data_IF_810644781504
#
_entry.id   IF_810644781504
#
_cell.length_a   1.000
_cell.length_b   1.000
_cell.length_c   1.000
_cell.angle_alpha   90.00
_cell.angle_beta   90.00
_cell.angle_gamma   90.00
#
_symmetry.space_group_name_H-M   'P 1'
#
loop_
_entity.id
_entity.type
_entity.pdbx_description
1 polymer ?
#
# COMPACT_ATOMS: atom_id res chain seq x y z
N UNK A 1 -17.97 -10.36 7.50
CA UNK A 1 -18.40 -11.68 6.28
C UNK A 1 -17.59 -10.57 5.16
N UNK A 2 -16.55 -11.43 4.32
CA UNK A 2 -16.15 -11.03 2.76
C UNK A 2 -17.27 -11.84 2.22
N UNK A 3 -17.62 -10.68 0.93
CA UNK A 3 -18.37 -11.40 0.33
C UNK A 3 -18.54 -10.29 -0.86
N UNK A 4 -17.82 -10.73 -2.13
CA UNK A 4 -17.21 -9.62 -2.85
C UNK A 4 -17.63 -10.88 -4.44
N UNK A 5 -18.61 -10.45 -5.34
CA UNK A 5 -17.88 -11.51 -6.63
C UNK A 5 -17.03 -11.18 -7.26
N UNK A 6 -16.04 -12.14 -7.40
CA UNK A 6 -14.52 -12.25 -8.06
C UNK A 6 -14.57 -11.67 -9.24
N UNK A 7 -13.84 -10.06 -9.81
CA UNK A 7 -13.51 -9.68 -10.71
C UNK A 7 -12.16 -10.23 -11.66
N UNK A 8 -12.49 -10.31 -12.94
CA UNK A 8 -11.79 -10.86 -13.76
C UNK A 8 -10.34 -10.45 -13.92
N UNK A 9 -9.77 -9.57 -13.02
CA UNK A 9 -8.53 -8.94 -12.75
C UNK A 9 -7.87 -9.01 -10.98
N UNK A 10 -8.68 -9.75 -10.41
CA UNK A 10 -8.37 -10.17 -8.98
C UNK A 10 -7.73 -11.37 -8.72
N UNK A 11 -6.30 -11.57 -8.12
CA UNK A 11 -5.81 -12.68 -8.28
C UNK A 11 -6.31 -13.31 -6.96
N UNK A 12 -6.90 -12.73 -5.87
CA UNK A 12 -7.11 -13.42 -4.30
C UNK A 12 -8.50 -12.81 -3.58
N UNK A 13 -9.31 -12.99 -2.81
CA UNK A 13 -10.45 -12.86 -2.30
C UNK A 13 -9.80 -12.37 -0.98
N UNK A 14 -7.95 -12.22 -0.83
CA UNK A 14 -7.72 -11.32 0.59
C UNK A 14 -7.01 -10.40 -0.35
N UNK A 15 -7.26 -10.15 -1.52
CA UNK A 15 -6.63 -8.43 -2.39
C UNK A 15 -7.44 -6.97 -0.96
N UNK A 16 -8.72 -7.12 -0.89
CA UNK A 16 -9.43 -6.62 0.02
C UNK A 16 -9.24 -5.96 1.16
N UNK A 17 -8.76 -6.85 1.81
CA UNK A 17 -9.06 -7.39 3.34
C UNK A 17 -8.33 -6.15 4.06
N UNK A 18 -7.07 -5.30 3.29
CA UNK A 18 -6.99 -4.33 3.30
C UNK A 18 -7.42 -2.91 3.82
N UNK A 19 -8.45 -3.04 3.34
CA UNK A 19 -9.27 -1.58 3.41
C UNK A 19 -9.94 -1.86 4.37
N UNK A 20 -10.36 -2.96 4.97
CA UNK A 20 -10.62 -3.04 6.42
C UNK A 20 -10.29 -2.65 7.55
N UNK A 21 -8.92 -2.36 6.87
CA UNK A 21 -7.89 -1.99 8.38
C UNK A 21 -8.55 -0.66 9.17
N UNK A 22 -9.23 0.41 9.03
CA UNK A 22 -9.99 0.95 9.75
C UNK A 22 -11.33 0.52 10.23
N UNK A 23 -12.05 -0.50 9.63
CA UNK A 23 -12.81 -1.03 10.41
C UNK A 23 -13.22 -1.67 11.56
N UNK A 24 -11.74 -2.45 11.34
CA UNK A 24 -11.40 -3.40 12.39
C UNK A 24 -11.02 -2.84 13.55
N UNK A 25 -9.79 -1.39 13.04
CA UNK A 25 -9.34 -0.67 14.42
C UNK A 25 -10.38 -0.01 15.08
N UNK A 26 -12.05 -0.07 14.66
CA UNK A 26 -13.34 0.19 15.38
C UNK A 26 -12.76 1.82 15.24
N UNK A 27 -12.60 1.92 13.73
CA UNK A 27 -12.42 3.60 13.09
C UNK A 27 -11.54 4.18 14.35
N UNK A 28 -10.28 3.93 15.12
CA UNK A 28 -9.85 4.92 16.52
C UNK A 28 -8.46 4.48 16.12
N UNK A 29 -7.77 5.52 16.80
CA UNK A 29 -6.41 5.91 16.46
C UNK A 29 -5.96 5.65 14.96
N UNK A 30 -4.20 4.69 15.27
CA UNK A 30 -3.95 4.77 13.62
C UNK A 30 -3.06 2.85 13.94
N UNK A 31 -3.69 2.38 12.62
CA UNK A 31 -3.20 0.57 12.07
C UNK A 31 -2.46 0.62 11.26
N UNK A 32 -1.57 -0.02 11.05
CA UNK A 32 -0.60 -0.76 9.69
C UNK A 32 -1.09 -1.50 9.22
N UNK A 33 -1.69 -1.49 7.80
CA UNK A 33 -1.79 -2.67 7.21
C UNK A 33 -0.48 -3.18 6.65
N UNK A 34 -0.23 -4.78 6.46
CA UNK A 34 1.25 -4.77 6.01
C UNK A 34 1.03 -6.35 5.14
N UNK A 35 1.83 -6.09 4.17
CA UNK A 35 1.72 -7.93 3.29
C UNK A 35 2.38 -9.01 4.45
N UNK A 36 2.48 -9.96 4.06
CA UNK A 36 3.27 -10.89 5.02
C UNK A 36 4.75 -11.15 4.08
N UNK A 37 5.31 -10.36 3.46
CA UNK A 37 6.23 -10.46 2.65
C UNK A 37 7.39 -9.43 3.42
N UNK A 38 7.33 -9.07 4.32
CA UNK A 38 7.98 -8.09 4.77
C UNK A 38 8.95 -8.24 5.93
N UNK A 39 10.15 -7.95 5.83
CA UNK A 39 11.46 -8.12 6.77
C UNK A 39 11.79 -6.80 7.38
N UNK A 40 11.29 -6.25 8.48
CA UNK A 40 11.77 -5.36 9.40
C UNK A 40 13.19 -5.39 9.81
N UNK A 41 14.14 -4.51 9.88
CA UNK A 41 15.66 -4.08 9.70
C UNK A 41 15.90 -3.02 10.67
N UNK A 42 14.74 -2.27 10.86
CA UNK A 42 14.69 -0.98 11.82
C UNK A 42 13.85 -1.11 12.89
N UNK A 43 14.09 -0.19 14.10
CA UNK A 43 12.78 -0.23 14.87
C UNK A 43 11.79 0.49 14.53
N UNK A 44 10.83 -0.26 14.41
CA UNK A 44 9.20 0.29 14.17
C UNK A 44 8.68 1.50 15.12
N UNK A 45 9.38 1.68 16.11
CA UNK A 45 9.21 3.48 16.57
C UNK A 45 9.67 4.11 15.70
N UNK A 46 10.41 3.98 14.85
CA UNK A 46 10.99 5.08 13.92
C UNK A 46 10.33 5.62 12.60
N UNK A 47 8.85 4.60 12.24
CA UNK A 47 8.07 4.56 11.57
C UNK A 47 7.14 5.17 12.32
N UNK A 48 6.83 4.67 13.30
CA UNK A 48 5.69 5.32 14.24
C UNK A 48 5.69 7.16 14.26
N UNK A 49 7.06 7.46 14.81
CA UNK A 49 7.72 9.20 15.07
C UNK A 49 7.26 9.60 13.94
N UNK A 50 7.36 8.85 12.06
CA UNK A 50 7.16 9.79 11.17
C UNK A 50 5.21 10.07 11.43
N UNK A 51 4.63 8.84 11.72
CA UNK A 51 2.96 9.34 11.69
C UNK A 51 2.56 10.86 12.31
N UNK A 52 1.57 11.39 10.89
CA UNK A 52 0.99 13.12 10.84
C UNK A 52 -0.36 12.85 10.76
N UNK A 53 -1.13 13.21 12.39
CA UNK A 53 -2.59 13.04 12.36
C UNK A 53 -3.29 13.97 11.02
N UNK A 54 -2.77 14.63 10.56
CA UNK A 54 -3.44 15.42 9.67
C UNK A 54 -3.48 15.13 8.35
N UNK A 55 -3.04 13.74 8.01
CA UNK A 55 -3.22 12.89 6.92
C UNK A 55 -4.57 11.25 7.06
N UNK A 56 -4.86 11.03 6.70
CA UNK A 56 -6.38 9.87 6.46
C UNK A 56 -5.27 8.80 6.22
N UNK A 57 -3.78 8.44 5.19
CA UNK A 57 -2.99 7.86 5.00
C UNK A 57 -2.00 7.97 4.51
N UNK A 58 -1.00 7.35 5.17
CA UNK A 58 0.25 7.31 5.05
C UNK A 58 0.95 6.39 3.94
N UNK A 59 1.60 6.56 3.41
CA UNK A 59 2.24 5.12 2.60
C UNK A 59 3.91 5.41 1.61
N UNK A 60 4.52 4.46 1.17
CA UNK A 60 5.08 4.90 0.51
C UNK A 60 5.50 4.83 -1.01
N UNK A 61 5.09 5.81 -1.84
CA UNK A 61 4.46 6.23 -3.19
C UNK A 61 5.99 6.12 -3.86
N UNK A 62 5.71 4.83 -4.51
CA UNK A 62 6.69 4.40 -5.43
C UNK A 62 6.21 4.44 -6.99
N UNK A 63 7.27 5.38 -7.57
CA UNK A 63 6.60 5.89 -9.18
C UNK A 63 7.32 4.60 -10.05
N UNK A 64 6.37 3.61 -10.33
CA UNK A 64 6.44 2.82 -11.28
C UNK A 64 5.99 2.87 -12.64
N UNK A 65 7.16 3.47 -13.64
CA UNK A 65 7.05 3.63 -14.63
C UNK A 65 7.66 2.51 -15.43
N UNK A 66 6.85 1.67 -15.95
CA UNK A 66 7.27 0.02 -17.07
C UNK A 66 8.58 0.69 -17.99
N UNK A 67 9.70 0.06 -17.71
CA UNK A 67 10.39 -0.12 -19.04
C UNK A 67 10.44 -0.53 -20.66
N UNK A 68 9.52 -1.01 -19.68
CA UNK A 68 9.42 -2.29 -21.21
C UNK A 68 7.29 -1.76 -21.51
N UNK A 69 7.37 -1.94 -22.63
CA UNK A 69 5.10 -1.75 -22.90
C UNK A 69 4.62 -3.12 -23.25
N UNK A 70 5.47 -4.34 -22.81
CA UNK A 70 5.05 -5.64 -22.96
C UNK A 70 5.21 -6.39 -21.92
N UNK A 71 4.96 -7.16 -21.40
CA UNK A 71 5.42 -8.21 -20.52
C UNK A 71 5.39 -9.60 -20.66
N UNK A 72 6.49 -10.40 -20.54
CA UNK A 72 6.95 -11.53 -20.88
C UNK A 72 6.04 -12.51 -21.79
N UNK A 73 5.22 -12.09 -21.84
CA UNK A 73 3.42 -12.85 -22.32
C UNK A 73 2.92 -11.93 -23.66
N UNK A 74 3.90 -11.56 -24.53
CA UNK A 74 2.98 -10.49 -25.16
C UNK A 74 2.25 -9.37 -25.04
N UNK A 75 1.68 -10.02 -23.83
CA UNK A 75 0.66 -9.02 -23.33
C UNK A 75 0.81 -7.56 -23.12
N UNK A 76 0.44 -5.96 -23.49
CA UNK A 76 0.84 -4.94 -23.53
C UNK A 76 0.26 -5.02 -21.69
N UNK A 77 1.65 -4.64 -21.77
CA UNK A 77 2.00 -3.94 -20.19
C UNK A 77 0.98 -2.38 -19.29
N UNK A 78 0.17 -2.48 -19.46
CA UNK A 78 -1.13 -1.28 -18.74
C UNK A 78 -0.55 -0.79 -17.54
N UNK A 79 -0.07 0.60 -17.84
CA UNK A 79 0.46 1.14 -16.71
C UNK A 79 -1.05 1.28 -15.36
N UNK A 80 -0.64 0.94 -14.13
CA UNK A 80 -1.15 0.76 -13.14
C UNK A 80 -1.18 2.13 -12.53
N UNK A 81 -1.84 3.15 -12.08
CA UNK A 81 -1.70 4.38 -10.86
C UNK A 81 -1.43 3.66 -9.39
N UNK A 82 -0.52 4.21 -8.85
CA UNK A 82 0.00 4.06 -7.42
C UNK A 82 0.09 2.56 -7.21
N UNK A 83 0.86 2.07 -8.50
CA UNK A 83 1.16 0.34 -8.28
C UNK A 83 2.68 0.33 -7.34
N UNK A 84 2.31 -0.99 -6.54
CA UNK A 84 3.15 -1.15 -5.23
C UNK A 84 2.91 0.06 -4.04
N UNK A 85 1.71 1.02 -3.95
CA UNK A 85 1.36 1.83 -3.05
C UNK A 85 0.89 0.70 -1.71
N UNK A 86 -0.11 -0.27 -1.84
CA UNK A 86 -0.75 -0.40 -1.40
C UNK A 86 -0.49 -1.77 -0.51
N UNK A 87 0.72 -2.26 -0.36
CA UNK A 87 1.44 -3.86 0.40
C UNK A 87 1.94 -3.10 1.03
N UNK A 88 1.89 -2.12 2.19
CA UNK A 88 1.94 -1.64 3.35
C UNK A 88 1.26 -0.21 3.57
N UNK A 89 0.49 0.03 4.05
CA UNK A 89 -0.74 1.17 4.63
C UNK A 89 -0.46 1.56 5.86
N UNK A 90 0.16 2.78 6.45
CA UNK A 90 -0.94 3.10 7.83
C UNK A 90 -2.01 4.31 7.08
N UNK A 91 -2.97 3.41 7.83
CA UNK A 91 -4.79 4.26 8.03
C UNK A 91 -4.37 4.91 9.54
N UNK A 92 -4.57 6.14 9.40
CA UNK A 92 -5.37 7.05 10.51
C UNK A 92 -6.79 6.98 10.94
N UNK A 93 -7.05 5.57 11.19
CA UNK A 93 -8.26 4.81 11.59
C UNK A 93 -9.59 6.38 12.21
N UNK A 94 -8.76 6.98 13.29
CA UNK A 94 -9.44 8.13 13.91
C UNK A 94 -9.89 8.79 12.47
N UNK A 95 -9.57 9.30 11.10
CA UNK A 95 -9.49 10.24 10.43
C UNK A 95 -10.42 10.01 10.14
N UNK A 96 -11.59 10.87 9.97
CA UNK A 96 -13.03 11.26 9.14
C UNK A 96 -12.97 10.79 8.02
N UNK A 97 -12.35 10.79 6.44
CA UNK A 97 -12.04 10.48 5.73
C UNK A 97 -12.16 8.99 5.04
N UNK A 98 -11.86 8.65 6.36
CA UNK A 98 -11.68 6.89 6.30
C UNK A 98 -12.92 6.09 6.73
N UNK A 99 -13.91 6.87 7.32
CA UNK A 99 -15.17 6.07 7.79
C UNK A 99 -16.07 5.99 6.60
N UNK A 100 -15.65 5.89 5.02
CA UNK A 100 -16.16 5.48 4.25
C UNK A 100 -15.66 3.66 3.83
N UNK A 101 -14.86 3.44 4.31
CA UNK A 101 -14.22 2.00 4.93
C UNK A 101 -14.81 1.37 5.48
N UNK A 102 -15.93 1.02 4.57
CA UNK A 102 -17.18 0.13 5.39
C UNK A 102 -16.82 -1.36 4.98
N UNK A 103 -17.37 -2.51 5.60
CA UNK A 103 -17.67 -3.46 5.14
C UNK A 103 -18.03 -3.98 3.58
N UNK A 104 -19.34 -2.66 3.93
CA UNK A 104 -20.40 -2.70 2.51
C UNK A 104 -19.54 -2.32 1.34
N UNK A 105 -18.74 -0.99 1.61
CA UNK A 105 -17.85 -0.25 0.65
C UNK A 105 -17.15 -1.06 -0.05
N UNK A 106 -16.30 -1.72 1.04
CA UNK A 106 -14.81 -2.66 0.44
C UNK A 106 -15.68 -4.18 -0.09
N UNK A 107 -16.61 -4.03 0.13
CA UNK A 107 -17.36 -5.77 -0.80
C UNK A 107 -17.90 -5.51 -2.29
N UNK A 108 -18.65 -3.90 -2.18
CA UNK A 108 -19.38 -3.52 -3.23
C UNK A 108 -18.31 -2.06 -4.37
N UNK A 109 -17.97 -1.56 -4.15
CA UNK A 109 -17.19 -0.53 -4.63
C UNK A 109 -16.03 -1.15 -5.90
N UNK A 110 -15.74 -0.34 -6.87
CA UNK A 110 -14.57 -0.93 -8.16
C UNK A 110 -13.52 -0.77 -7.20
N UNK A 111 -12.75 -1.87 -7.98
CA UNK A 111 -11.09 -2.25 -7.44
C UNK A 111 -10.33 -0.66 -7.66
N UNK A 112 -10.77 0.17 -8.44
CA UNK A 112 -9.90 1.11 -8.65
C UNK A 112 -10.07 2.18 -7.45
N UNK A 113 -11.68 2.74 -7.23
CA UNK A 113 -11.89 2.84 -6.07
C UNK A 113 -10.80 3.11 -4.45
N UNK A 114 -10.96 1.78 -4.78
CA UNK A 114 -9.97 1.46 -3.16
C UNK A 114 -8.62 1.24 -3.42
N UNK A 115 -7.87 0.32 -4.57
CA UNK A 115 -6.43 0.85 -5.05
C UNK A 115 -5.74 1.76 -4.89
N UNK A 116 -6.48 2.88 -6.00
CA UNK A 116 -6.68 3.77 -6.37
C UNK A 116 -6.67 4.89 -5.37
N UNK A 117 -7.34 4.90 -4.08
CA UNK A 117 -7.35 5.59 -2.77
C UNK A 117 -8.15 6.76 -3.51
N UNK A 118 -9.40 6.30 -4.04
CA UNK A 118 -10.31 7.73 -4.92
C UNK A 118 -10.97 8.19 -3.69
N UNK A 119 -11.45 7.64 -2.75
CA UNK A 119 -11.71 8.73 -1.51
C UNK A 119 -11.01 9.55 -0.70
N UNK A 120 -9.91 10.03 -1.20
CA UNK A 120 -9.43 10.57 -1.05
C UNK A 120 -8.28 11.82 -1.90
N UNK A 121 -8.30 12.79 -1.80
CA UNK A 121 -7.82 13.75 -2.54
C UNK A 121 -5.93 13.70 -2.54
N UNK A 122 -5.29 13.10 -3.51
CA UNK A 122 -3.85 13.33 -3.76
C UNK A 122 -2.94 14.25 -2.92
N UNK A 123 -3.60 15.71 -2.55
CA UNK A 123 -2.63 16.32 -1.23
C UNK A 123 -3.43 16.02 0.05
N UNK A 124 -4.29 14.54 0.23
CA UNK A 124 -4.37 13.65 1.41
C UNK A 124 -3.61 12.41 1.67
N UNK A 125 -2.64 12.33 1.20
CA UNK A 125 -1.92 10.45 0.76
C UNK A 125 -0.74 11.21 0.91
N UNK A 126 -0.26 11.11 2.11
CA UNK A 126 1.27 11.43 2.67
C UNK A 126 2.43 10.38 2.27
N UNK A 127 3.61 10.45 2.09
CA UNK A 127 4.48 9.84 1.57
C UNK A 127 5.29 8.92 3.06
N UNK A 128 5.67 7.65 2.92
CA UNK A 128 6.12 7.61 3.96
C UNK A 128 7.98 7.54 2.98
N UNK A 129 8.73 7.50 3.37
CA UNK A 129 10.56 7.28 3.05
C UNK A 129 10.24 5.78 2.88
N UNK A 130 10.87 5.64 1.39
CA UNK A 130 10.41 4.35 0.66
C UNK A 130 11.49 3.13 1.17
N UNK A 131 12.42 3.37 1.80
CA UNK A 131 13.11 3.08 2.86
C UNK A 131 12.56 1.98 4.16
N UNK A 132 11.51 2.03 3.74
CA UNK A 132 10.33 1.73 5.11
C UNK A 132 9.74 0.76 4.29
N UNK A 133 9.68 0.45 3.11
CA UNK A 133 9.18 -0.10 1.83
C UNK A 133 10.02 -0.63 0.87
N UNK A 134 11.34 -1.17 0.81
CA UNK A 134 12.16 -1.35 0.06
C UNK A 134 11.88 -2.74 -0.56
N UNK A 135 11.41 -2.32 -1.85
CA UNK A 135 10.73 -3.36 -2.83
C UNK A 135 12.35 -4.29 -3.58
N UNK A 136 12.40 -5.56 -3.45
CA UNK A 136 13.42 -6.34 -3.62
C UNK A 136 13.27 -6.04 -5.58
N UNK A 137 14.55 -6.01 -6.07
CA UNK A 137 14.90 -5.86 -7.22
C UNK A 137 14.32 -4.50 -8.03
N UNK A 138 13.60 -3.65 -7.47
CA UNK A 138 13.62 -2.24 -7.94
C UNK A 138 13.99 -1.17 -7.19
N UNK A 139 14.59 -1.21 -5.40
CA UNK A 139 15.17 -0.37 -4.87
C UNK A 139 16.23 -0.52 -4.98
N UNK A 140 17.45 0.66 -4.82
CA UNK A 140 18.82 0.41 -4.16
C UNK A 140 19.21 1.04 -3.63
N UNK A 141 20.28 1.04 -2.72
CA UNK A 141 21.04 1.30 -2.06
C UNK A 141 22.15 2.09 -2.46
N UNK A 142 22.30 3.63 -2.62
CA UNK A 142 23.34 4.22 -2.93
C UNK A 142 24.70 4.39 -1.87
N UNK A 143 25.88 4.10 -2.79
CA UNK A 143 26.80 3.89 -1.62
C UNK A 143 26.94 5.10 -1.18
N UNK A 144 27.24 5.52 0.17
CA UNK A 144 27.70 6.84 0.98
C UNK A 144 26.42 7.63 1.48
N UNK A 145 25.07 6.75 1.02
CA UNK A 145 24.19 7.55 1.26
C UNK A 145 23.41 6.70 2.32
N UNK A 146 23.30 6.90 3.61
CA UNK A 146 22.58 6.37 4.31
C UNK A 146 21.24 6.51 4.58
N UNK A 147 20.53 7.44 3.62
CA UNK A 147 19.09 8.05 3.35
C UNK A 147 18.68 6.71 2.06
N UNK A 148 18.82 6.11 1.87
CA UNK A 148 18.62 4.82 1.12
C UNK A 148 19.14 3.40 1.40
N UNK A 149 19.35 3.53 2.91
CA UNK A 149 19.41 2.09 3.28
C UNK A 149 18.16 1.47 3.83
N UNK A 150 17.72 0.27 3.53
CA UNK A 150 16.63 -0.44 3.65
C UNK A 150 16.20 -0.60 5.18
N UNK A 151 15.28 0.12 5.74
CA UNK A 151 14.74 0.06 7.01
C UNK A 151 13.54 -1.60 7.31
N UNK A 152 12.60 -1.85 6.22
CA UNK A 152 11.88 -2.70 5.87
C UNK A 152 12.21 -3.30 3.95
N UNK A 153 12.12 -4.55 4.20
CA UNK A 153 12.43 -5.15 3.20
C UNK A 153 11.17 -5.62 2.54
N UNK A 154 10.31 -5.61 1.08
CA UNK A 154 9.41 -6.27 0.62
C UNK A 154 9.73 -6.99 -0.37
N UNK A 155 9.96 -8.44 0.00
CA UNK A 155 9.65 -9.42 -1.03
C UNK A 155 8.85 -10.03 -2.13
N UNK A 156 9.06 -8.76 -3.36
CA UNK A 156 7.77 -8.67 -4.29
C UNK A 156 7.93 -10.12 -5.18
N UNK A 157 9.42 -10.45 -5.32
CA UNK A 157 9.45 -11.56 -6.69
C UNK A 157 8.89 -12.79 -5.65
N UNK A 158 7.88 -13.56 -6.43
CA UNK A 158 7.62 -14.53 -6.08
C UNK A 158 8.55 -15.63 -6.16
N UNK A 159 9.09 -16.33 -4.90
CA UNK A 159 9.88 -17.14 -4.92
C UNK A 159 10.21 -17.99 -6.03
N UNK A 160 11.59 -18.50 -6.79
CA UNK A 160 11.64 -19.18 -7.92
C UNK A 160 10.88 -20.66 -7.75
#
# INVERSE_FOLDING_TARGET
MYWRERGKLESTEFSFSQFRTPYLANYQGWAMFVDCDFLYLSDIKELIDLVNDQYPIMCAQHDYAPKETTKMDGAMQTVYPRKNWFSKVLYNCGHPKNRVLTPEVVNSELDAFLYWFQWLDDSEIESVPFVWKFLVGHNRVVEGDPSTVSKAIQYTLRAP
#
